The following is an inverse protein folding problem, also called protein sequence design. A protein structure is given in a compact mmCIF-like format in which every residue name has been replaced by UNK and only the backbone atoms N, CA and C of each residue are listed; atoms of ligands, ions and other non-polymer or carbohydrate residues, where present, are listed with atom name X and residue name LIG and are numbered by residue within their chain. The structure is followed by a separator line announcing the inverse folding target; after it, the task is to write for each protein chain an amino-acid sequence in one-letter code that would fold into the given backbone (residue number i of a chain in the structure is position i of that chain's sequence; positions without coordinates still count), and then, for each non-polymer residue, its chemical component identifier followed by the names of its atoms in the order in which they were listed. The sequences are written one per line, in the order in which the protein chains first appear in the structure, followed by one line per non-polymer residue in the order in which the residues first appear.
data_IF_283855276952
#
_entry.id   IF_283855276952
#
_cell.length_a   1.000
_cell.length_b   1.000
_cell.length_c   1.000
_cell.angle_alpha   90.00
_cell.angle_beta   90.00
_cell.angle_gamma   90.00
#
_symmetry.space_group_name_H-M   'P 1'
#
loop_
_entity.id
_entity.type
_entity.pdbx_description
1 polymer ?
#
# COMPACT_ATOMS: atom_id res chain seq x y z
N UNK A 1 20.09 -3.70 15.75
CA UNK A 1 19.85 -2.80 15.01
C UNK A 1 17.97 -3.86 15.07
N UNK A 2 17.03 -2.90 14.98
CA UNK A 2 15.61 -3.45 15.34
C UNK A 2 15.36 -3.87 13.53
N UNK A 3 14.55 -4.92 13.71
CA UNK A 3 14.30 -5.17 12.54
C UNK A 3 13.04 -4.25 11.23
N UNK A 4 12.45 -3.53 12.14
CA UNK A 4 11.89 -2.36 11.57
C UNK A 4 13.01 -1.23 10.52
N UNK A 5 13.84 -1.21 11.19
CA UNK A 5 14.75 -0.23 10.90
C UNK A 5 15.69 -0.78 9.68
N UNK A 6 15.94 -2.42 9.46
CA UNK A 6 16.48 -3.08 8.30
C UNK A 6 15.58 -2.57 6.80
N UNK A 7 13.99 -3.09 7.87
CA UNK A 7 13.36 -3.07 6.52
C UNK A 7 13.00 -1.61 5.91
N UNK A 8 12.84 -0.70 6.64
CA UNK A 8 13.03 0.77 6.25
C UNK A 8 14.43 1.02 5.54
N UNK A 9 15.26 0.21 6.02
CA UNK A 9 16.29 0.51 5.09
C UNK A 9 16.85 -0.03 3.72
N UNK A 10 15.97 -1.07 3.81
CA UNK A 10 15.92 -2.02 2.81
C UNK A 10 15.07 -0.90 1.69
N UNK A 11 13.74 -0.91 2.28
CA UNK A 11 12.53 -0.08 1.24
C UNK A 11 13.40 1.00 0.12
N UNK A 12 14.11 1.98 1.45
CA UNK A 12 14.95 3.10 0.66
C UNK A 12 15.93 2.71 -0.38
N UNK A 13 16.41 1.78 -0.11
CA UNK A 13 17.58 1.86 -0.41
C UNK A 13 17.18 0.80 -1.86
N UNK A 14 16.53 0.36 -1.67
CA UNK A 14 15.60 -0.47 -3.11
C UNK A 14 14.82 0.59 -3.93
N UNK A 15 14.21 1.60 -3.74
CA UNK A 15 13.64 2.53 -3.76
C UNK A 15 14.48 3.85 -5.33
N UNK A 16 15.77 3.94 -4.38
CA UNK A 16 16.85 4.75 -5.16
C UNK A 16 17.83 3.69 -5.30
N UNK A 17 17.82 2.51 -6.06
CA UNK A 17 18.37 1.71 -6.90
C UNK A 17 17.40 1.79 -8.18
N UNK A 18 16.31 1.71 -7.55
CA UNK A 18 15.11 1.56 -8.99
C UNK A 18 15.06 2.93 -9.83
N UNK A 19 15.20 4.23 -8.73
CA UNK A 19 15.35 5.37 -9.84
C UNK A 19 16.61 5.72 -10.44
N UNK A 20 18.23 5.26 -9.81
CA UNK A 20 18.91 4.97 -10.20
C UNK A 20 18.73 4.20 -12.18
N UNK A 21 18.27 2.71 -12.02
CA UNK A 21 18.26 2.10 -12.69
C UNK A 21 17.51 2.65 -13.69
N UNK A 22 16.05 3.25 -13.45
CA UNK A 22 15.52 3.40 -14.19
C UNK A 22 15.92 5.07 -15.09
N UNK A 23 16.50 6.03 -14.61
CA UNK A 23 17.36 7.15 -15.20
C UNK A 23 18.72 6.72 -15.83
N UNK A 24 19.22 5.29 -16.07
CA UNK A 24 20.39 4.80 -17.06
C UNK A 24 19.37 4.31 -17.97
N UNK A 25 18.09 3.36 -16.95
CA UNK A 25 17.80 2.85 -18.67
C UNK A 25 17.12 4.06 -19.52
N UNK A 26 16.05 4.80 -19.17
CA UNK A 26 15.46 6.15 -20.26
C UNK A 26 16.39 7.29 -19.71
N UNK A 27 17.34 7.66 -20.32
CA UNK A 27 17.91 9.00 -19.66
C UNK A 27 17.09 10.03 -20.67
N UNK A 28 16.55 11.17 -19.57
CA UNK A 28 15.64 11.78 -20.19
C UNK A 28 16.75 13.26 -20.07
N UNK A 29 16.64 14.59 -20.79
CA UNK A 29 17.03 15.70 -20.58
C UNK A 29 16.68 16.39 -19.08
N UNK A 30 17.54 17.04 -18.40
CA UNK A 30 17.07 17.71 -17.10
C UNK A 30 16.09 19.00 -16.93
N UNK A 31 15.91 19.19 -18.57
CA UNK A 31 14.62 20.24 -18.70
C UNK A 31 13.32 19.31 -18.81
N UNK A 32 13.48 18.31 -19.72
CA UNK A 32 12.08 17.52 -19.60
C UNK A 32 12.03 16.57 -18.53
N UNK A 33 12.91 16.54 -17.61
CA UNK A 33 12.59 15.80 -16.26
C UNK A 33 12.35 16.63 -15.13
N UNK A 34 12.87 17.76 -15.12
CA UNK A 34 11.74 19.19 -14.37
C UNK A 34 10.71 19.24 -14.56
N UNK A 35 10.42 19.13 -15.90
CA UNK A 35 8.59 19.67 -16.55
C UNK A 35 8.04 18.49 -16.78
N UNK A 36 8.55 17.17 -16.61
CA UNK A 36 7.96 16.14 -16.23
C UNK A 36 7.26 15.96 -14.61
N UNK A 37 8.47 16.23 -13.88
CA UNK A 37 8.65 16.14 -12.59
C UNK A 37 7.24 17.41 -11.67
N UNK A 38 6.65 18.23 -12.75
CA UNK A 38 6.21 19.34 -12.27
C UNK A 38 4.65 19.15 -12.62
N UNK A 39 4.80 18.10 -14.10
CA UNK A 39 3.45 17.43 -14.19
C UNK A 39 2.81 16.76 -14.02
N UNK A 40 3.87 15.38 -13.88
CA UNK A 40 3.42 14.83 -13.05
C UNK A 40 2.97 14.52 -11.50
N UNK A 41 3.60 15.98 -10.68
CA UNK A 41 3.15 15.85 -9.53
C UNK A 41 2.06 16.37 -9.26
N UNK A 42 1.91 16.97 -10.09
CA UNK A 42 0.13 17.78 -10.22
C UNK A 42 -0.53 16.69 -10.54
N UNK A 43 -0.52 16.31 -11.49
CA UNK A 43 -1.55 15.28 -11.89
C UNK A 43 -1.78 13.61 -10.92
N UNK A 44 -0.56 13.19 -10.35
CA UNK A 44 -0.35 12.51 -9.03
C UNK A 44 -0.91 12.70 -7.80
N UNK A 45 -1.18 14.23 -7.42
CA UNK A 45 -2.03 14.27 -6.34
C UNK A 45 -3.34 14.24 -5.81
N UNK A 46 -3.83 14.52 -7.34
CA UNK A 46 -5.22 14.07 -7.50
C UNK A 46 -5.66 12.59 -7.95
N UNK A 47 -5.02 11.77 -8.50
CA UNK A 47 -5.32 10.82 -8.45
C UNK A 47 -4.38 9.68 -7.43
N UNK A 48 -3.99 10.20 -6.92
CA UNK A 48 -3.47 9.65 -5.45
C UNK A 48 -4.35 10.17 -4.12
N UNK A 49 -4.88 11.16 -4.19
CA UNK A 49 -5.62 11.13 -3.20
C UNK A 49 -6.82 10.56 -3.46
N UNK A 50 -7.30 10.32 -4.41
CA UNK A 50 -8.48 9.06 -5.27
C UNK A 50 -8.67 8.09 -4.86
N UNK A 51 -7.32 7.55 -5.52
CA UNK A 51 -7.30 6.12 -4.94
C UNK A 51 -6.99 6.06 -3.54
N UNK A 52 -6.21 7.02 -3.00
CA UNK A 52 -5.84 6.83 -1.03
C UNK A 52 -7.58 6.37 -0.53
N UNK A 53 -8.20 7.50 -0.90
CA UNK A 53 -9.94 7.49 -0.61
C UNK A 53 -10.56 6.52 -0.51
N UNK A 54 -10.56 5.89 -1.81
CA UNK A 54 -11.20 5.01 -2.52
C UNK A 54 -10.89 3.57 -1.48
N UNK A 55 -9.33 3.38 -1.25
CA UNK A 55 -8.41 2.79 -0.75
C UNK A 55 -8.57 2.39 0.69
N UNK A 56 -8.34 3.28 1.23
CA UNK A 56 -9.12 3.81 2.65
C UNK A 56 -10.73 3.30 2.88
N UNK A 57 -11.65 3.55 2.21
CA UNK A 57 -13.06 2.89 1.99
C UNK A 57 -13.56 1.64 1.77
N UNK A 58 -12.52 1.11 0.65
CA UNK A 58 -12.43 -0.28 1.19
C UNK A 58 -11.48 -1.23 2.00
N UNK A 59 -10.74 -0.79 2.12
CA UNK A 59 -10.18 -0.82 3.73
C UNK A 59 -10.89 -1.41 5.21
N UNK A 60 -11.70 -0.32 5.23
CA UNK A 60 -12.85 -0.41 6.03
C UNK A 60 -14.10 -1.11 5.87
N UNK A 61 -14.30 -0.95 4.61
CA UNK A 61 -15.14 -2.06 4.36
C UNK A 61 -14.92 -3.46 4.88
N UNK A 62 -14.09 -3.56 3.95
CA UNK A 62 -13.13 -5.36 4.38
C UNK A 62 -12.90 -5.72 5.66
N UNK A 63 -12.80 -4.80 6.47
CA UNK A 63 -12.57 -4.78 7.90
C UNK A 63 -14.14 -5.09 8.46
N UNK A 64 -14.90 -4.14 8.36
CA UNK A 64 -16.22 -4.74 8.67
C UNK A 64 -16.69 -5.70 8.45
N UNK A 65 -17.18 -6.35 6.99
CA UNK A 65 -17.26 -7.59 6.60
C UNK A 65 -16.64 -9.18 7.31
N UNK A 66 -14.75 -8.51 7.13
CA UNK A 66 -14.04 -9.96 7.78
C UNK A 66 -14.10 -9.79 9.37
N UNK A 67 -14.97 -8.66 10.34
CA UNK A 67 -14.74 -8.52 11.57
C UNK A 67 -16.34 -9.19 11.71
N UNK A 68 -17.52 -9.09 11.02
CA UNK A 68 -18.64 -9.68 11.00
C UNK A 68 -18.70 -11.12 10.36
N UNK A 69 -18.17 -11.65 9.87
CA UNK A 69 -17.43 -13.20 9.22
C UNK A 69 -16.65 -13.61 9.88
N UNK A 70 -16.00 -12.99 10.58
CA UNK A 70 -15.07 -13.75 11.85
C UNK A 70 -15.76 -14.17 12.91
N UNK A 71 -16.87 -13.20 13.25
CA UNK A 71 -17.09 -12.98 14.16
C UNK A 71 -19.12 -14.04 14.42
N UNK A 72 -19.24 -14.11 12.96
CA UNK A 72 -20.61 -14.93 12.82
C UNK A 72 -19.70 -16.93 12.82
N UNK A 73 -18.93 -16.72 12.06
CA UNK A 73 -17.45 -18.19 12.17
C UNK A 73 -17.28 -18.69 13.42
N UNK A 74 -16.82 -17.61 14.32
CA UNK A 74 -16.38 -18.06 15.70
C UNK A 74 -17.71 -18.36 16.55
N UNK A 75 -18.69 -17.55 16.33
CA UNK A 75 -19.64 -18.15 17.05
C UNK A 75 -20.33 -19.39 16.98
N UNK A 76 -20.10 -19.85 15.42
CA UNK A 76 -20.96 -21.22 14.85
C UNK A 76 -19.75 -22.23 15.67
N UNK A 77 -18.45 -21.67 15.47
CA UNK A 77 -17.56 -23.09 15.89
C UNK A 77 -17.79 -23.18 17.38
N UNK A 78 -17.80 -21.75 18.50
CA UNK A 78 -18.10 -21.97 19.44
C UNK A 78 -19.71 -23.01 19.91
N UNK A 79 -20.55 -22.78 18.90
CA UNK A 79 -21.33 -23.72 19.40
C UNK A 79 -21.51 -25.04 18.85
N UNK A 80 -20.53 -25.28 17.77
CA UNK A 80 -20.33 -26.99 17.53
C UNK A 80 -19.61 -27.74 18.49
N UNK A 81 -18.84 -26.32 19.02
CA UNK A 81 -17.53 -27.24 20.08
C UNK A 81 -18.18 -27.46 21.24
N UNK A 82 -19.23 -26.70 21.84
CA UNK A 82 -20.08 -27.08 22.71
C UNK A 82 -21.26 -28.07 22.82
N UNK A 83 -21.82 -28.40 21.56
CA UNK A 83 -22.31 -29.47 21.21
C UNK A 83 -21.96 -31.01 21.46
N UNK A 84 -20.30 -30.86 21.60
CA UNK A 84 -19.49 -32.24 21.38
C UNK A 84 -19.07 -32.47 22.58
N UNK A 85 -19.12 -31.41 23.63
CA UNK A 85 -18.47 -31.20 25.16
C UNK A 85 -19.89 -32.14 25.93
#
# INVERSE_FOLDING_TARGET
MSAKTKLVLGLVGAAAAGVVVGLLLAPDSGTATRRKIADAAGDWTDHLSDLFSSAKEQVDDLKKKGYKAASTASRRAAEVKESYM
#
